data_IF_916689732741
#
_entry.id   IF_916689732741
#
_cell.length_a   1.000
_cell.length_b   1.000
_cell.length_c   1.000
_cell.angle_alpha   90.00
_cell.angle_beta   90.00
_cell.angle_gamma   90.00
#
_symmetry.space_group_name_H-M   'P 1'
#
loop_
_entity.id
_entity.type
_entity.pdbx_description
1 polymer ?
#
# COMPACT_ATOMS: atom_id res chain seq x y z
N UNK A 1 -23.36 10.56 -0.20
CA UNK A 1 -22.88 12.29 -1.05
C UNK A 1 -23.59 12.14 -2.27
N UNK A 2 -24.26 13.26 -2.69
CA UNK A 2 -24.49 13.36 -4.08
C UNK A 2 -23.81 13.84 -4.38
N UNK A 3 -23.36 13.87 -6.12
CA UNK A 3 -22.43 14.43 -6.76
C UNK A 3 -22.68 15.49 -6.71
N UNK A 4 -21.85 16.84 -6.31
CA UNK A 4 -21.71 18.15 -6.68
C UNK A 4 -21.80 18.29 -8.04
N UNK A 5 -22.81 18.51 -8.77
CA UNK A 5 -22.90 18.07 -10.55
C UNK A 5 -21.63 18.97 -11.04
N UNK A 6 -21.35 17.98 -11.77
CA UNK A 6 -19.77 18.59 -12.09
C UNK A 6 -19.63 19.99 -12.52
N UNK A 7 -20.76 20.53 -13.33
CA UNK A 7 -20.75 21.81 -13.76
C UNK A 7 -20.79 22.76 -12.27
N UNK A 8 -21.18 23.07 -11.11
CA UNK A 8 -20.72 23.36 -10.12
C UNK A 8 -19.87 23.58 -9.69
N UNK A 9 -18.75 22.58 -9.18
CA UNK A 9 -17.76 22.16 -8.87
C UNK A 9 -16.53 22.66 -9.89
N UNK A 10 -16.68 23.42 -11.30
CA UNK A 10 -16.07 24.03 -11.86
C UNK A 10 -15.90 25.44 -11.93
N UNK A 11 -17.46 25.77 -11.04
CA UNK A 11 -17.50 27.18 -11.02
C UNK A 11 -16.75 27.40 -9.74
N UNK A 12 -16.73 26.98 -8.69
CA UNK A 12 -16.23 27.20 -7.46
C UNK A 12 -14.78 26.94 -7.67
N UNK A 13 -13.80 26.21 -8.59
CA UNK A 13 -12.25 26.66 -9.60
C UNK A 13 -12.20 27.78 -9.66
N UNK A 14 -12.97 28.68 -10.65
CA UNK A 14 -13.09 29.65 -11.52
C UNK A 14 -13.02 30.82 -10.20
N UNK A 15 -13.86 30.74 -9.30
CA UNK A 15 -14.31 31.46 -8.46
C UNK A 15 -12.77 32.04 -7.43
N UNK A 16 -11.86 30.73 -6.61
CA UNK A 16 -10.67 30.40 -6.45
C UNK A 16 -10.04 31.03 -7.02
N UNK A 17 -9.83 31.07 -8.25
CA UNK A 17 -8.82 31.46 -9.39
C UNK A 17 -8.80 33.00 -9.08
N UNK A 18 -10.08 33.57 -9.19
CA UNK A 18 -10.43 34.62 -9.40
C UNK A 18 -10.30 35.51 -8.30
N UNK A 19 -9.82 34.73 -6.92
CA UNK A 19 -9.71 35.74 -5.50
C UNK A 19 -8.42 34.74 -5.28
N UNK A 20 -7.44 34.75 -5.96
CA UNK A 20 -6.22 33.75 -5.48
C UNK A 20 -5.84 34.65 -4.39
N UNK A 21 -5.16 35.98 -5.11
CA UNK A 21 -4.53 36.99 -3.84
C UNK A 21 -4.88 37.28 -2.73
N UNK A 22 -6.55 37.10 -2.76
CA UNK A 22 -7.05 37.37 -1.68
C UNK A 22 -7.45 36.25 -0.48
N UNK A 23 -7.15 35.15 -1.06
CA UNK A 23 -7.32 33.45 -0.53
C UNK A 23 -6.44 33.68 0.65
N UNK A 24 -5.85 33.58 2.01
CA UNK A 24 -5.31 33.11 2.60
C UNK A 24 -5.15 31.91 2.47
N UNK A 25 -6.17 31.05 2.46
CA UNK A 25 -6.40 29.62 3.00
C UNK A 25 -7.46 28.90 1.74
N UNK A 26 -7.35 28.39 0.21
CA UNK A 26 -7.92 28.36 -0.47
C UNK A 26 -9.18 26.94 -0.41
N UNK A 27 -8.13 25.87 0.36
CA UNK A 27 -8.68 24.79 0.75
C UNK A 27 -10.14 24.54 1.52
N UNK A 28 -9.53 25.65 3.10
CA UNK A 28 -10.45 26.46 3.49
C UNK A 28 -12.32 27.08 2.86
N UNK A 29 -11.70 27.39 1.94
CA UNK A 29 -12.55 28.18 0.92
C UNK A 29 -13.76 27.24 0.64
N UNK A 30 -12.84 26.16 -0.12
CA UNK A 30 -13.44 25.03 -1.23
C UNK A 30 -14.96 24.21 -0.46
N UNK A 31 -13.86 24.08 1.09
CA UNK A 31 -14.68 22.99 2.26
C UNK A 31 -16.10 23.69 2.21
N UNK A 32 -16.29 25.54 3.09
CA UNK A 32 -17.41 26.02 3.17
C UNK A 32 -17.85 26.02 2.17
N UNK A 33 -17.53 26.63 0.70
CA UNK A 33 -18.31 26.64 -0.19
C UNK A 33 -19.70 25.32 -0.29
N UNK A 34 -18.60 24.35 -0.23
CA UNK A 34 -19.60 22.90 -0.51
C UNK A 34 -20.51 22.49 0.64
N UNK A 35 -19.69 22.71 1.81
CA UNK A 35 -21.23 22.73 2.87
C UNK A 35 -22.00 23.86 2.85
N UNK A 36 -21.81 25.09 2.87
CA UNK A 36 -22.94 26.27 2.47
C UNK A 36 -24.24 25.63 1.29
N UNK A 37 -23.31 25.20 0.39
CA UNK A 37 -24.37 24.58 -0.89
C UNK A 37 -24.93 23.24 -0.13
N UNK A 38 -24.90 22.58 0.46
CA UNK A 38 -25.19 21.60 0.91
C UNK A 38 -26.77 21.69 1.85
N UNK A 39 -26.17 22.85 2.30
CA UNK A 39 -27.25 23.11 3.25
C UNK A 39 -28.61 24.48 2.80
N UNK A 40 -28.40 24.62 1.47
CA UNK A 40 -29.60 25.26 0.99
C UNK A 40 -30.35 24.22 0.30
N UNK A 41 -30.17 23.09 0.42
CA UNK A 41 -31.44 21.77 -0.59
C UNK A 41 -32.22 21.87 0.69
N UNK A 42 -33.47 22.61 0.63
CA UNK A 42 -34.28 22.86 1.57
C UNK A 42 -35.30 21.11 1.39
N UNK A 43 -35.38 20.44 2.03
CA UNK A 43 -36.65 19.34 1.83
C UNK A 43 -37.93 19.59 0.68
N UNK A 44 -37.50 19.40 -1.00
CA UNK A 44 -38.99 19.08 -1.05
C UNK A 44 -39.82 18.20 -0.49
N UNK A 45 -40.39 18.00 -0.70
CA UNK A 45 -41.13 17.44 0.13
C UNK A 45 -42.07 16.48 -1.15
N UNK A 46 -41.98 15.60 -1.57
CA UNK A 46 -42.22 14.81 -2.83
C UNK A 46 -43.35 14.71 -2.16
N UNK A 47 -44.63 14.80 -3.45
CA UNK A 47 -45.83 14.18 -3.25
C UNK A 47 -46.31 12.79 -3.12
N UNK A 48 -47.04 12.17 -2.46
CA UNK A 48 -47.19 10.83 -2.31
C UNK A 48 -47.83 10.31 -3.26
N UNK A 49 -46.66 9.20 -4.27
CA UNK A 49 -47.32 9.10 -5.62
C UNK A 49 -47.72 7.14 -4.58
N UNK A 50 -49.02 6.98 -5.09
CA UNK A 50 -49.45 6.35 -5.12
C UNK A 50 -49.39 5.29 -5.60
N UNK A 51 -48.41 4.44 -6.02
CA UNK A 51 -48.63 3.35 -6.70
C UNK A 51 -48.85 1.81 -6.40
N UNK A 52 -49.83 1.59 -6.71
CA UNK A 52 -50.55 0.82 -6.47
C UNK A 52 -50.10 -0.45 -7.85
N UNK A 53 -48.76 -1.41 -7.46
CA UNK A 53 -48.86 -2.55 -8.17
C UNK A 53 -48.79 -3.88 -7.42
N UNK A 54 -49.68 -4.76 -7.23
CA UNK A 54 -49.20 -6.09 -7.11
C UNK A 54 -48.16 -6.95 -7.94
N UNK A 55 -46.95 -7.51 -7.11
CA UNK A 55 -46.43 -8.67 -7.75
C UNK A 55 -47.01 -10.22 -7.86
N UNK A 56 -46.49 -10.79 -8.73
CA UNK A 56 -47.29 -11.95 -9.13
C UNK A 56 -46.15 -12.93 -8.34
N UNK A 57 -46.93 -13.61 -7.64
CA UNK A 57 -45.84 -14.43 -6.08
C UNK A 57 -44.81 -15.40 -7.08
N UNK A 58 -43.32 -15.58 -6.98
CA UNK A 58 -43.03 -16.30 -7.03
C UNK A 58 -42.58 -17.26 -5.97
N UNK A 59 -42.51 -18.10 -5.85
CA UNK A 59 -42.36 -19.13 -4.84
C UNK A 59 -41.20 -19.32 -4.15
N UNK A 60 -40.02 -18.79 -3.35
CA UNK A 60 -39.09 -19.45 -3.30
C UNK A 60 -39.43 -20.24 -2.06
N UNK A 61 -38.06 -21.28 -1.70
CA UNK A 61 -38.46 -22.22 -0.84
C UNK A 61 -37.85 -21.90 0.71
N UNK A 62 -38.72 -21.87 1.75
CA UNK A 62 -38.89 -21.86 2.83
C UNK A 62 -37.04 -21.75 3.27
N UNK A 63 -36.88 -20.72 4.26
CA UNK A 63 -35.56 -20.17 5.13
C UNK A 63 -35.92 -21.47 6.12
N UNK A 64 -34.20 -21.80 6.06
CA UNK A 64 -33.59 -22.44 7.18
C UNK A 64 -33.62 -21.20 8.13
N UNK A 65 -33.94 -21.10 9.27
CA UNK A 65 -33.66 -20.06 10.23
C UNK A 65 -32.81 -20.95 11.43
N UNK A 66 -31.19 -20.47 10.89
CA UNK A 66 -30.38 -20.10 11.65
C UNK A 66 -30.03 -19.21 12.51
N UNK A 67 -30.90 -19.46 13.55
CA UNK A 67 -31.18 -18.59 14.97
C UNK A 67 -29.21 -18.40 15.35
N UNK A 68 -28.45 -17.71 14.96
CA UNK A 68 -26.87 -17.48 15.12
C UNK A 68 -26.98 -15.48 15.23
N UNK A 69 -26.08 -15.99 16.57
CA UNK A 69 -26.13 -13.86 16.88
C UNK A 69 -24.70 -13.85 15.89
N UNK A 70 -25.47 -13.03 14.66
CA UNK A 70 -24.84 -11.85 13.63
C UNK A 70 -25.27 -11.28 13.72
N UNK A 71 -24.13 -9.66 14.33
CA UNK A 71 -24.77 -8.48 14.60
C UNK A 71 -24.56 -8.30 12.96
N UNK A 72 -26.09 -8.18 11.66
CA UNK A 72 -25.80 -8.52 10.73
C UNK A 72 -25.19 -6.71 10.32
N UNK A 73 -24.27 -6.94 9.07
CA UNK A 73 -23.43 -5.90 7.96
C UNK A 73 -24.72 -4.94 8.26
N UNK A 74 -24.58 -3.65 8.48
CA UNK A 74 -25.38 -2.71 7.72
C UNK A 74 -25.23 -2.60 6.28
N UNK A 75 -26.75 -2.07 5.65
CA UNK A 75 -26.87 -1.92 4.25
C UNK A 75 -25.83 -0.93 3.49
N UNK A 76 -25.66 0.03 4.48
CA UNK A 76 -24.51 0.92 3.57
C UNK A 76 -23.19 0.61 3.68
N UNK A 77 -22.48 -0.69 4.36
CA UNK A 77 -21.23 -1.69 3.72
C UNK A 77 -21.58 -2.12 2.90
N UNK A 78 -22.29 -3.25 2.86
CA UNK A 78 -22.58 -4.10 1.32
C UNK A 78 -22.41 -3.01 0.28
N UNK A 79 -23.31 -2.06 -0.05
CA UNK A 79 -23.08 -0.89 -1.17
C UNK A 79 -21.66 -0.53 -0.97
N UNK A 80 -20.82 0.04 -0.19
CA UNK A 80 -19.64 0.16 0.04
C UNK A 80 -18.53 -0.40 -0.25
N UNK A 81 -18.53 -1.67 -0.18
CA UNK A 81 -17.58 -2.84 -0.83
C UNK A 81 -18.31 -3.29 -2.32
N UNK A 82 -19.54 -3.40 -2.41
CA UNK A 82 -19.76 -3.44 -4.37
C UNK A 82 -19.09 -2.22 -4.79
N UNK A 83 -19.22 -1.56 -4.59
CA UNK A 83 -18.84 0.59 -5.58
C UNK A 83 -17.57 -0.01 -5.24
N UNK A 84 -16.99 -0.38 -4.28
CA UNK A 84 -15.39 -0.45 -4.70
C UNK A 84 -15.18 -1.16 -5.31
N UNK A 85 -15.46 -2.61 -5.33
CA UNK A 85 -15.07 -3.43 -6.43
C UNK A 85 -15.35 -3.17 -7.70
N UNK A 86 -16.73 -2.63 -7.86
CA UNK A 86 -16.99 -1.89 -9.39
C UNK A 86 -16.04 -1.17 -9.92
N UNK A 87 -15.71 -0.21 -8.62
CA UNK A 87 -14.73 0.78 -9.60
C UNK A 87 -13.52 0.36 -9.62
N UNK A 88 -12.82 -0.64 -9.36
CA UNK A 88 -11.35 -1.41 -8.95
C UNK A 88 -11.51 -2.34 -10.79
N UNK A 89 -12.88 -2.80 -10.82
CA UNK A 89 -12.85 -3.90 -12.36
C UNK A 89 -12.93 -2.98 -13.29
N UNK A 90 -13.50 -1.29 -13.31
CA UNK A 90 -13.68 -0.93 -14.12
C UNK A 90 -12.01 0.30 -14.46
N UNK A 91 -11.37 0.52 -13.52
CA UNK A 91 -10.36 1.85 -13.48
C UNK A 91 -8.73 0.64 -13.47
N UNK A 92 -8.95 -0.63 -12.27
CA UNK A 92 -7.80 -1.08 -12.03
C UNK A 92 -7.40 -2.22 -12.80
N UNK A 93 -8.28 -3.28 -12.93
CA UNK A 93 -8.40 -4.49 -13.74
C UNK A 93 -9.45 -4.73 -14.83
N UNK A 94 -9.34 -4.20 -15.79
CA UNK A 94 -9.99 -3.98 -17.16
C UNK A 94 -10.07 -5.20 -17.83
N UNK A 95 -9.01 -5.66 -17.82
CA UNK A 95 -8.45 -7.63 -18.18
C UNK A 95 -8.92 -8.36 -17.33
N UNK A 96 -9.25 -7.96 -16.35
CA UNK A 96 -9.62 -8.86 -15.50
C UNK A 96 -10.89 -8.80 -13.52
N UNK A 97 -11.53 -9.25 -14.35
CA UNK A 97 -12.78 -8.20 -13.64
C UNK A 97 -12.78 -9.00 -12.20
N UNK A 98 -13.37 -8.43 -10.69
CA UNK A 98 -13.54 -8.88 -9.74
C UNK A 98 -14.80 -9.45 -9.41
N UNK A 99 -14.57 -11.03 -9.53
CA UNK A 99 -16.00 -12.09 -9.96
C UNK A 99 -17.13 -11.57 -8.59
N UNK A 100 -18.29 -11.65 -8.48
CA UNK A 100 -19.03 -11.85 -7.14
C UNK A 100 -18.73 -12.60 -6.28
N UNK A 101 -18.53 -13.69 -6.51
CA UNK A 101 -17.12 -14.60 -5.11
C UNK A 101 -16.80 -14.07 -4.35
N UNK A 102 -15.89 -13.53 -4.90
CA UNK A 102 -15.10 -12.22 -4.25
C UNK A 102 -15.66 -11.12 -3.21
N UNK A 103 -16.35 -10.61 -3.98
CA UNK A 103 -17.36 -9.62 -3.41
C UNK A 103 -18.15 -10.02 -2.20
N UNK A 104 -18.29 -11.12 -1.98
CA UNK A 104 -19.51 -11.85 -1.17
C UNK A 104 -18.58 -12.33 0.26
N UNK A 105 -17.13 -12.55 -0.65
CA UNK A 105 -15.93 -13.21 0.31
C UNK A 105 -15.48 -11.69 1.33
N UNK A 106 -15.80 -10.55 1.05
CA UNK A 106 -15.45 -9.25 1.12
C UNK A 106 -15.89 -8.70 2.02
N UNK A 107 -17.45 -8.94 1.43
CA UNK A 107 -18.44 -8.52 2.47
C UNK A 107 -18.78 -9.58 4.05
N UNK A 108 -18.56 -10.68 3.83
CA UNK A 108 -18.67 -11.29 5.19
C UNK A 108 -17.06 -11.08 5.86
N UNK A 109 -16.19 -9.93 5.58
CA UNK A 109 -14.70 -9.90 6.59
C UNK A 109 -15.36 -8.53 7.33
N UNK A 110 -16.44 -7.85 7.13
CA UNK A 110 -16.79 -6.39 7.21
C UNK A 110 -15.70 -5.08 6.08
N UNK A 111 -16.41 -3.77 6.20
CA UNK A 111 -16.32 -2.92 5.25
C UNK A 111 -15.00 -2.81 5.67
N UNK A 112 -14.56 -2.30 6.83
CA UNK A 112 -12.99 -1.93 7.38
C UNK A 112 -11.60 -3.04 7.12
N UNK A 113 -11.93 -4.56 7.10
CA UNK A 113 -11.30 -4.88 6.67
C UNK A 113 -11.14 -4.94 4.70
N UNK A 114 -12.55 -5.52 4.10
CA UNK A 114 -12.25 -5.26 3.04
C UNK A 114 -11.61 -4.39 2.04
N UNK A 115 -11.44 -3.17 2.64
CA UNK A 115 -11.43 -1.73 2.25
C UNK A 115 -9.90 -1.63 2.42
N UNK A 116 -9.48 -2.19 3.01
CA UNK A 116 -7.51 -2.81 3.00
C UNK A 116 -7.16 -3.98 2.03
N UNK A 117 -8.02 -4.68 1.75
CA UNK A 117 -7.57 -5.76 0.92
C UNK A 117 -7.39 -4.91 0.16
N UNK A 118 -8.53 -4.44 -0.62
CA UNK A 118 -8.63 -3.56 -1.86
C UNK A 118 -7.29 -2.42 -2.09
N UNK A 119 -7.49 -2.12 -1.23
CA UNK A 119 -5.88 -0.97 -1.23
C UNK A 119 -4.55 -2.08 -1.62
N UNK A 120 -4.76 -2.97 -0.60
CA UNK A 120 -3.59 -3.90 -1.26
C UNK A 120 -3.17 -4.07 -2.65
N UNK A 121 -4.59 -4.73 -3.33
CA UNK A 121 -4.83 -5.30 -4.59
C UNK A 121 -4.64 -4.50 -5.38
N UNK A 122 -5.31 -2.72 -5.35
CA UNK A 122 -4.55 -1.65 -5.86
C UNK A 122 -2.94 -1.57 -5.93
N UNK A 123 -2.31 -1.29 -4.77
CA UNK A 123 -0.64 -1.48 -4.80
C UNK A 123 0.34 -2.49 -5.55
N UNK A 124 -0.78 -3.96 -5.54
CA UNK A 124 -0.10 -5.06 -6.40
C UNK A 124 -0.37 -5.11 -8.06
N UNK A 125 -1.29 -3.97 -8.62
CA UNK A 125 -1.97 -4.35 -9.99
C UNK A 125 -1.06 -4.98 -10.62
N UNK A 126 0.11 -4.83 -10.79
CA UNK A 126 0.89 -5.06 -12.30
C UNK A 126 1.14 -6.93 -11.86
N UNK A 127 1.51 -7.32 -10.70
CA UNK A 127 1.99 -8.59 -9.94
C UNK A 127 0.60 -9.55 -9.96
N UNK A 128 -0.48 -9.02 -10.12
CA UNK A 128 -1.67 -9.89 -9.66
C UNK A 128 -2.28 -10.36 -10.99
N UNK A 129 -2.16 -11.46 -11.25
CA UNK A 129 -2.95 -12.27 -12.35
C UNK A 129 -4.25 -12.79 -12.06
N UNK A 130 -4.34 -12.82 -11.03
CA UNK A 130 -5.70 -13.35 -10.46
C UNK A 130 -6.52 -11.97 -9.41
N UNK A 131 -6.69 -11.73 -9.36
CA UNK A 131 -7.11 -10.26 -8.20
C UNK A 131 -8.49 -11.19 -7.42
N UNK A 132 -9.72 -11.89 -8.14
CA UNK A 132 -10.43 -12.72 -7.67
C UNK A 132 -9.97 -13.27 -6.78
N UNK A 133 -9.63 -14.54 -6.98
CA UNK A 133 -8.40 -16.03 -6.62
C UNK A 133 -7.57 -15.01 -5.19
N UNK A 134 -7.10 -13.86 -5.01
CA UNK A 134 -6.38 -13.63 -4.46
C UNK A 134 -6.91 -12.58 -3.11
N UNK A 135 -8.50 -12.11 -3.53
CA UNK A 135 -9.19 -11.96 -2.34
C UNK A 135 -10.02 -12.94 -1.79
N UNK A 136 -10.67 -13.79 -2.46
CA UNK A 136 -11.11 -15.00 -1.55
C UNK A 136 -10.12 -15.76 -1.01
N UNK A 137 -8.87 -15.89 -1.71
CA UNK A 137 -7.52 -16.19 -0.23
C UNK A 137 -7.52 -15.37 0.91
N UNK A 138 -7.29 -14.16 0.70
CA UNK A 138 -7.12 -13.43 1.34
C UNK A 138 -8.20 -13.40 2.91
N UNK A 139 -9.75 -13.41 2.34
CA UNK A 139 -10.80 -13.80 3.05
C UNK A 139 -10.55 -14.69 4.21
N UNK A 140 -10.45 -15.85 3.35
CA UNK A 140 -10.23 -17.32 3.78
C UNK A 140 -8.99 -17.35 5.03
N UNK A 141 -7.98 -16.35 4.79
CA UNK A 141 -6.59 -16.32 5.23
C UNK A 141 -6.82 -15.17 7.02
N UNK A 142 -7.95 -14.46 6.68
CA UNK A 142 -8.41 -13.24 7.75
C UNK A 142 -9.38 -14.21 8.93
N UNK A 143 -9.98 -15.33 8.71
CA UNK A 143 -10.41 -16.12 9.62
C UNK A 143 -11.99 -16.02 9.37
N UNK A 144 -12.20 -16.01 8.59
CA UNK A 144 -13.87 -16.80 8.12
C UNK A 144 -13.70 -18.17 7.32
N UNK A 145 -12.79 -18.74 8.51
CA UNK A 145 -12.44 -20.09 8.59
C UNK A 145 -13.75 -20.94 9.91
N UNK A 146 -14.33 -20.12 10.21
CA UNK A 146 -15.07 -20.64 11.50
C UNK A 146 -16.54 -21.39 11.60
N UNK A 147 -17.23 -21.38 10.77
CA UNK A 147 -18.82 -21.61 10.33
C UNK A 147 -19.31 -21.79 8.78
N UNK A 148 -18.63 -21.56 7.54
CA UNK A 148 -19.18 -21.95 6.39
C UNK A 148 -18.14 -23.32 6.20
N UNK A 149 -18.56 -24.62 6.52
CA UNK A 149 -17.97 -25.51 6.10
C UNK A 149 -18.88 -25.27 4.55
N UNK A 150 -18.03 -25.20 3.43
CA UNK A 150 -18.55 -25.66 2.03
C UNK A 150 -18.72 -26.65 1.91
N UNK A 151 -20.05 -27.29 2.13
CA UNK A 151 -20.22 -28.85 2.24
C UNK A 151 -19.22 -29.81 0.50
N UNK A 152 -18.33 -30.47 0.83
CA UNK A 152 -17.74 -30.97 0.00
C UNK A 152 -18.32 -31.96 -0.40
N UNK A 153 -18.71 -31.72 -1.71
CA UNK A 153 -19.37 -32.40 -2.63
C UNK A 153 -18.42 -32.95 -3.51
N UNK A 154 -17.81 -34.06 -2.32
CA UNK A 154 -17.27 -35.26 -3.01
C UNK A 154 -18.14 -36.01 -4.06
N UNK A 155 -17.65 -35.59 -5.36
CA UNK A 155 -17.83 -37.44 -6.41
C UNK A 155 -17.94 -38.43 -5.39
N UNK A 156 -18.74 -39.03 -5.14
CA UNK A 156 -18.96 -40.22 -4.38
C UNK A 156 -18.45 -41.28 -5.82
N UNK A 157 -17.08 -41.42 -6.16
CA UNK A 157 -16.45 -42.43 -6.58
C UNK A 157 -15.80 -43.20 -5.92
N UNK A 158 -16.01 -44.57 -5.77
CA UNK A 158 -15.25 -45.32 -5.08
C UNK A 158 -14.20 -45.98 -5.69
N UNK A 159 -12.98 -45.80 -5.47
CA UNK A 159 -12.17 -46.42 -6.28
C UNK A 159 -11.98 -48.00 -5.92
N UNK A 160 -11.93 -48.84 -7.12
CA UNK A 160 -11.90 -50.36 -6.35
C UNK A 160 -10.63 -50.66 -5.61
N UNK A 161 -10.61 -51.81 -5.22
CA UNK A 161 -9.87 -51.85 -4.14
C UNK A 161 -8.33 -52.28 -5.09
N UNK A 162 -7.26 -51.48 -5.28
CA UNK A 162 -6.10 -52.53 -5.80
C UNK A 162 -5.24 -52.93 -5.19
N UNK A 163 -5.40 -54.08 -4.93
CA UNK A 163 -4.65 -55.11 -4.54
C UNK A 163 -3.46 -54.90 -5.09
N UNK A 164 -1.98 -54.20 -5.03
CA UNK A 164 -0.85 -54.27 -5.80
C UNK A 164 -0.01 -54.07 -5.33
N UNK A 165 0.83 -55.53 -4.44
CA UNK A 165 2.16 -55.74 -4.20
C UNK A 165 3.11 -54.82 -5.26
N UNK A 166 3.42 -54.10 -4.38
CA UNK A 166 4.47 -53.46 -5.08
C UNK A 166 5.77 -52.37 -4.42
N UNK A 167 7.19 -53.73 -4.20
CA UNK A 167 8.35 -53.10 -3.19
C UNK A 167 8.95 -52.22 -4.32
N UNK A 168 9.03 -50.96 -4.28
CA UNK A 168 9.93 -49.79 -4.83
C UNK A 168 10.81 -48.84 -4.37
N UNK A 169 11.72 -50.06 -3.97
CA UNK A 169 12.92 -49.30 -3.35
C UNK A 169 13.62 -48.49 -4.59
N UNK A 170 13.39 -47.08 -4.49
CA UNK A 170 13.71 -45.90 -5.45
C UNK A 170 14.14 -44.52 -5.46
N UNK A 171 15.76 -44.52 -4.25
CA UNK A 171 16.07 -43.71 -3.78
C UNK A 171 16.22 -42.35 -4.86
N UNK A 172 15.30 -41.67 -4.98
CA UNK A 172 15.67 -40.31 -5.31
C UNK A 172 16.49 -39.31 -4.61
N UNK A 173 17.86 -38.59 -5.18
CA UNK A 173 18.46 -38.12 -3.85
C UNK A 173 17.99 -36.63 -3.70
N UNK A 174 17.46 -36.34 -2.04
CA UNK A 174 17.11 -35.48 -1.83
C UNK A 174 18.00 -34.37 -1.64
N UNK A 175 17.53 -33.57 -2.73
CA UNK A 175 18.28 -32.23 -2.97
C UNK A 175 17.91 -31.55 -1.67
N UNK A 176 18.65 -31.64 -0.60
CA UNK A 176 18.63 -30.92 0.78
C UNK A 176 18.66 -29.36 0.47
N UNK A 177 17.68 -28.49 0.12
CA UNK A 177 17.77 -27.51 -0.07
C UNK A 177 17.71 -27.29 2.04
N UNK A 178 18.93 -27.00 2.48
CA UNK A 178 18.45 -26.39 3.87
C UNK A 178 17.68 -25.31 4.01
N UNK A 179 16.43 -25.10 4.23
CA UNK A 179 15.62 -24.14 4.55
C UNK A 179 16.65 -23.52 5.51
N UNK A 180 17.21 -22.22 4.93
CA UNK A 180 17.55 -21.47 6.33
C UNK A 180 16.34 -20.87 7.61
N UNK A 181 17.00 -21.40 8.74
CA UNK A 181 16.32 -21.35 9.81
C UNK A 181 15.53 -20.00 10.03
N UNK A 182 14.51 -19.96 9.89
CA UNK A 182 13.59 -18.67 10.34
C UNK A 182 14.18 -18.12 11.60
N UNK A 183 15.02 -17.89 11.66
CA UNK A 183 15.30 -16.34 12.90
C UNK A 183 13.93 -15.72 12.84
N UNK A 184 13.20 -15.49 14.00
CA UNK A 184 12.61 -14.10 14.40
C UNK A 184 13.62 -13.04 13.86
N UNK A 185 13.17 -12.87 12.73
CA UNK A 185 13.69 -11.18 11.96
C UNK A 185 12.96 -10.68 12.55
N UNK A 186 13.05 -9.12 13.32
CA UNK A 186 11.95 -7.64 13.76
C UNK A 186 11.63 -8.21 12.76
N UNK A 187 9.81 -8.15 12.42
CA UNK A 187 8.99 -7.73 11.98
C UNK A 187 9.59 -6.42 10.98
N UNK A 188 10.13 -5.50 11.88
CA UNK A 188 10.95 -4.30 10.88
C UNK A 188 11.97 -4.41 9.74
N UNK A 189 12.63 -5.27 10.20
CA UNK A 189 13.76 -5.69 9.24
C UNK A 189 12.76 -6.24 7.88
N UNK A 190 12.06 -7.22 8.22
CA UNK A 190 11.14 -7.71 6.84
C UNK A 190 10.73 -6.68 6.01
N UNK A 191 10.41 -5.59 6.43
CA UNK A 191 9.84 -4.13 5.98
C UNK A 191 11.08 -3.72 4.62
N UNK A 192 11.74 -3.34 5.88
CA UNK A 192 13.29 -2.62 4.57
C UNK A 192 13.28 -3.58 4.20
N UNK A 193 13.84 -4.44 4.37
CA UNK A 193 14.09 -5.88 3.63
C UNK A 193 13.57 -5.78 1.82
N UNK A 194 12.38 -5.94 2.21
CA UNK A 194 11.12 -5.62 1.09
C UNK A 194 11.28 -4.91 0.03
N UNK A 195 11.27 -3.26 0.92
CA UNK A 195 11.43 -2.22 0.10
C UNK A 195 12.51 -2.38 -0.39
N UNK A 196 13.94 -2.36 -0.07
CA UNK A 196 14.75 -2.23 -0.38
C UNK A 196 15.19 -3.26 -2.04
N UNK A 197 14.43 -4.27 -1.89
CA UNK A 197 14.44 -5.55 -3.40
C UNK A 197 13.66 -5.07 -3.82
N UNK A 198 12.55 -3.97 -3.87
CA UNK A 198 11.69 -3.49 -4.93
C UNK A 198 12.69 -2.43 -5.63
N UNK A 199 13.29 -1.47 -4.82
CA UNK A 199 14.51 -0.53 -5.08
C UNK A 199 15.08 -1.15 -6.28
N UNK A 200 16.00 -2.39 -5.73
CA UNK A 200 16.87 -3.05 -6.48
C UNK A 200 16.35 -3.57 -7.84
N UNK A 201 14.95 -3.49 -7.93
CA UNK A 201 14.84 -4.03 -8.99
C UNK A 201 13.86 -3.01 -10.06
N UNK A 202 13.25 -1.42 -9.38
CA UNK A 202 12.79 -0.81 -10.54
C UNK A 202 13.68 0.21 -9.96
N UNK A 203 14.50 0.75 -9.27
CA UNK A 203 15.14 1.91 -9.69
C UNK A 203 16.35 1.71 -9.54
N UNK A 204 17.42 1.02 -8.60
CA UNK A 204 18.91 0.60 -8.69
C UNK A 204 18.87 -0.70 -9.59
N UNK A 205 18.82 -1.23 -11.11
CA UNK A 205 19.61 -2.13 -11.27
C UNK A 205 20.43 -1.70 -11.63
N UNK A 206 21.12 -1.05 -11.60
CA UNK A 206 22.74 -0.76 -12.64
C UNK A 206 23.80 -1.13 -11.12
N UNK A 207 23.12 -0.32 -10.24
CA UNK A 207 24.19 -0.63 -8.91
C UNK A 207 23.18 -0.52 -7.51
N UNK A 208 22.64 -1.97 -7.41
CA UNK A 208 21.68 -2.22 -6.46
C UNK A 208 22.25 -1.42 -4.23
N UNK A 209 21.09 -1.93 -4.15
CA UNK A 209 22.00 -1.65 -2.29
C UNK A 209 22.08 -2.86 -2.24
N UNK A 210 23.52 -3.13 -1.15
CA UNK A 210 24.04 -3.90 -0.45
C UNK A 210 23.45 -4.97 0.45
N UNK A 211 23.93 -5.75 1.18
CA UNK A 211 23.09 -6.06 1.95
C UNK A 211 23.46 -5.89 3.30
N UNK A 212 25.20 -4.96 3.47
CA UNK A 212 25.83 -4.89 4.77
C UNK A 212 25.32 -3.04 4.73
N UNK A 213 24.36 -2.19 3.98
CA UNK A 213 23.24 -1.07 3.98
C UNK A 213 22.14 -1.03 4.78
N UNK A 214 21.86 -2.25 4.19
CA UNK A 214 20.29 -3.22 4.85
C UNK A 214 20.28 -3.14 6.26
N UNK A 215 21.73 -3.67 6.68
CA UNK A 215 21.84 -3.98 7.97
C UNK A 215 22.15 -3.24 9.19
N UNK A 216 23.07 -1.82 8.50
CA UNK A 216 22.76 -0.56 8.92
C UNK A 216 21.92 0.28 9.12
N UNK A 217 20.59 0.28 7.74
CA UNK A 217 19.15 0.93 8.39
C UNK A 217 18.62 0.07 9.61
N UNK A 218 18.93 -1.30 8.98
CA UNK A 218 17.56 -2.13 10.32
C UNK A 218 18.10 -1.76 11.90
N UNK A 219 19.87 -1.26 11.95
CA UNK A 219 20.56 -0.81 13.62
C UNK A 219 20.14 0.83 13.76
N UNK A 220 19.23 1.02 13.08
CA UNK A 220 18.61 2.56 13.41
C UNK A 220 17.36 2.42 14.46
N UNK A 221 16.71 1.36 14.57
CA UNK A 221 16.21 1.20 15.22
C UNK A 221 14.67 1.92 15.42
N UNK A 222 13.65 2.67 14.52
CA UNK A 222 13.14 3.08 13.78
C UNK A 222 13.08 2.96 12.12
N UNK A 223 11.77 2.43 12.23
CA UNK A 223 11.25 2.04 10.44
C UNK A 223 10.80 3.27 9.77
N UNK A 224 10.28 4.18 10.46
CA UNK A 224 9.83 5.22 9.87
C UNK A 224 11.07 6.19 9.49
N UNK A 225 12.11 6.19 10.36
CA UNK A 225 13.77 7.00 9.73
C UNK A 225 14.12 6.45 8.22
N UNK A 226 13.85 4.86 8.49
CA UNK A 226 14.39 4.37 7.46
C UNK A 226 13.83 4.58 6.41
N UNK A 227 12.30 4.61 6.22
CA UNK A 227 11.67 4.69 5.28
C UNK A 227 11.65 6.04 4.64
N UNK A 228 12.19 7.49 5.47
CA UNK A 228 12.27 8.41 5.45
C UNK A 228 13.37 8.45 4.40
N UNK A 229 14.55 8.05 4.76
CA UNK A 229 16.11 7.79 4.27
C UNK A 229 15.71 7.33 2.89
N UNK A 230 15.23 6.25 2.71
CA UNK A 230 15.18 5.53 1.12
C UNK A 230 14.19 6.27 0.41
N UNK A 231 12.45 7.12 0.91
CA UNK A 231 11.94 7.81 -0.15
C UNK A 231 13.14 9.32 -0.71
N UNK A 232 13.32 9.92 0.23
CA UNK A 232 14.89 10.65 0.04
C UNK A 232 15.71 9.95 -0.99
N UNK A 233 16.46 8.93 -1.08
CA UNK A 233 17.01 8.32 -1.89
C UNK A 233 16.34 8.05 -3.12
N UNK A 234 15.18 7.55 -3.73
CA UNK A 234 14.08 7.37 -4.30
C UNK A 234 13.91 8.68 -5.08
N UNK A 235 14.29 9.98 -4.53
CA UNK A 235 13.71 10.96 -5.22
C UNK A 235 14.86 11.79 -5.77
N UNK A 236 16.06 11.39 -5.28
CA UNK A 236 17.03 11.28 -5.99
C UNK A 236 18.13 10.31 -6.89
N UNK A 237 17.07 9.30 -7.07
CA UNK A 237 18.10 8.34 -7.81
C UNK A 237 18.60 8.41 -8.86
N UNK A 238 18.60 8.78 -9.46
CA UNK A 238 19.09 9.03 -11.29
C UNK A 238 20.33 9.62 -10.78
N UNK A 239 20.21 10.60 -9.65
CA UNK A 239 21.88 11.72 -9.00
C UNK A 239 22.56 10.85 -8.44
N UNK A 240 22.15 9.52 -7.77
CA UNK A 240 23.18 9.03 -6.70
C UNK A 240 23.56 7.22 -7.39
N UNK A 241 24.70 8.10 -7.81
CA UNK A 241 26.09 6.88 -8.37
C UNK A 241 26.20 5.84 -7.60
N UNK A 242 26.31 6.06 -6.44
CA UNK A 242 26.36 4.38 -5.23
C UNK A 242 25.40 4.36 -4.41
N UNK A 243 23.94 4.20 -3.80
CA UNK A 243 23.06 4.17 -3.48
C UNK A 243 23.02 3.21 -1.97
N UNK A 244 24.06 2.33 -1.83
CA UNK A 244 24.93 1.66 -0.73
C UNK A 244 25.52 2.62 0.35
N UNK A 245 26.16 3.39 -0.46
CA UNK A 245 27.23 4.79 0.08
C UNK A 245 26.69 5.87 0.43
N UNK A 246 25.37 6.27 -0.21
CA UNK A 246 24.19 7.32 0.42
C UNK A 246 24.05 6.77 1.64
N UNK A 247 23.06 5.91 1.32
CA UNK A 247 22.51 5.28 2.85
C UNK A 247 23.21 4.88 3.79
N UNK A 248 24.53 3.76 3.90
CA UNK A 248 25.44 4.21 5.02
C UNK A 248 25.91 5.69 5.63
N UNK A 249 25.98 6.75 4.52
CA UNK A 249 26.32 7.96 5.05
C UNK A 249 25.49 8.65 5.68
N UNK A 250 23.61 8.62 5.20
CA UNK A 250 23.10 9.05 6.20
C UNK A 250 22.61 8.55 7.14
N UNK A 251 22.70 7.28 7.65
CA UNK A 251 22.41 6.46 8.03
C UNK A 251 23.77 6.82 9.68
N UNK A 252 24.85 6.72 9.36
CA UNK A 252 25.88 7.48 10.08
C UNK A 252 25.75 9.13 10.71
N UNK A 253 25.17 9.78 9.82
CA UNK A 253 24.70 11.46 10.22
C UNK A 253 23.82 11.17 11.22
N UNK A 254 22.83 9.83 11.20
CA UNK A 254 21.71 9.92 12.27
C UNK A 254 22.10 9.46 13.64
N UNK A 255 23.28 8.53 13.33
CA UNK A 255 23.93 7.75 15.14
C UNK A 255 24.51 8.93 15.49
N UNK A 256 24.99 9.56 14.23
CA UNK A 256 26.10 11.17 15.06
C UNK A 256 25.01 11.71 15.76
N UNK A 257 23.92 12.58 15.17
CA UNK A 257 22.56 13.47 15.69
C UNK A 257 21.53 13.02 16.92
N UNK A 258 22.59 11.82 17.75
CA UNK A 258 21.23 10.86 18.59
C UNK A 258 21.91 11.47 20.12
N UNK A 259 23.18 12.30 19.81
CA UNK A 259 23.50 12.77 21.09
C UNK A 259 22.44 14.41 21.27
N UNK A 260 22.81 13.95 22.62
CA UNK A 260 21.40 15.02 23.12
C UNK A 260 22.24 16.57 22.51
N UNK A 261 21.42 16.79 21.95
CA UNK A 261 21.74 18.38 20.86
C UNK A 261 21.74 19.34 22.04
N UNK A 262 22.88 19.38 23.15
CA UNK A 262 23.85 20.20 23.53
C UNK A 262 23.42 21.30 22.79
N UNK A 263 23.07 22.70 22.37
CA UNK A 263 22.93 23.42 21.19
C UNK A 263 24.66 24.27 21.15
N UNK A 264 25.54 23.65 21.18
CA UNK A 264 26.48 23.93 20.37
C UNK A 264 26.10 25.59 19.38
N UNK A 265 25.96 26.33 20.43
CA UNK A 265 25.93 27.33 19.39
C UNK A 265 27.25 27.51 18.34
N UNK A 266 27.05 26.84 16.40
CA UNK A 266 27.92 27.17 15.86
C UNK A 266 28.15 28.83 15.96
N UNK A 267 29.12 29.13 16.40
CA UNK A 267 29.40 30.07 16.14
C UNK A 267 29.36 30.69 14.80
N UNK A 268 29.32 32.22 14.27
CA UNK A 268 29.34 32.51 13.19
C UNK A 268 30.96 31.95 12.37
N UNK A 269 31.40 31.59 11.54
CA UNK A 269 32.62 31.29 11.24
C UNK A 269 33.60 31.28 11.26
N UNK A 270 34.53 31.37 12.01
CA UNK A 270 35.75 32.15 12.31
C UNK A 270 36.82 32.01 11.08
N UNK A 271 36.39 33.18 10.60
CA UNK A 271 37.37 34.10 9.29
C UNK A 271 38.61 33.52 9.99
N UNK A 272 39.00 32.30 9.40
CA UNK A 272 40.50 32.29 9.98
C UNK A 272 41.40 33.33 8.47
N UNK A 273 40.88 34.73 8.77
CA UNK A 273 42.08 35.74 7.84
C UNK A 273 43.69 35.05 8.68
N UNK A 274 43.73 33.82 8.01
CA UNK A 274 45.81 33.34 7.46
C UNK A 274 46.09 34.00 6.77
N UNK A 275 47.62 34.57 7.17
CA UNK A 275 48.19 35.78 6.96
C UNK A 275 48.51 34.85 5.35
N UNK A 276 48.77 36.00 4.47
CA UNK A 276 48.76 35.63 2.66
C UNK A 276 50.40 35.21 2.50
N UNK A 277 50.14 33.46 2.44
CA UNK A 277 51.43 33.05 1.73
C UNK A 277 51.76 33.93 0.85
N UNK A 278 53.39 34.62 1.18
CA UNK A 278 54.20 35.17 -0.28
C UNK A 278 54.04 33.82 -0.83
N UNK A 279 53.71 34.18 -2.20
CA UNK A 279 54.19 33.24 -3.79
C UNK A 279 55.47 33.54 -3.87
N UNK A 280 56.53 32.80 -3.44
CA UNK A 280 58.16 32.23 -3.41
C UNK A 280 58.00 32.20 -5.28
N UNK A 281 58.91 33.08 -6.02
CA UNK A 281 59.02 33.62 -7.26
C UNK A 281 60.67 32.95 -7.32
N UNK A 282 60.62 31.23 -7.50
CA UNK A 282 61.39 30.34 -7.65
C UNK A 282 62.27 30.31 -8.70
N UNK A 283 62.55 31.35 -9.38
CA UNK A 283 63.28 31.47 -10.42
C UNK A 283 64.68 30.56 -10.19
N UNK A 284 64.43 29.61 -10.87
CA UNK A 284 65.99 28.37 -11.16
C UNK A 284 65.93 28.08 -12.60
N UNK A 285 67.11 28.60 -13.20
CA UNK A 285 67.46 28.64 -14.70
C UNK A 285 68.17 26.97 -14.41
N UNK A 286 68.07 26.25 -15.36
CA UNK A 286 68.30 25.04 -15.64
C UNK A 286 69.70 25.09 -16.74
N UNK A 287 70.61 25.61 -16.67
CA UNK A 287 71.71 25.40 -17.38
C UNK A 287 71.95 24.32 -18.20
N UNK A 288 71.95 24.52 -19.30
CA UNK A 288 72.71 22.97 -20.15
C UNK A 288 74.03 23.11 -20.17
N UNK A 289 74.58 21.94 -19.78
CA UNK A 289 75.93 21.28 -20.29
C UNK A 289 75.42 19.61 -20.96
#
# INVERSE_FOLDING_TARGET
>A
MMALGCARALELFKEIEAKKDDLRNPSGYLIKAARNEGAAVGHQQMPPQQVQYAPPAQHYPQEFHAKGMGKGLSEQESTTIHKRATWLTGNVFPDRPINEEAIQAMMSLGCARALELFKEIEAKKDDLRNPSGYLIKAAQNEGVAAGVQMPAHAPVYAPPPFQGRGNGIGSAPAAQFQSMGKGKGSPDHDKIHRKVTWMNKNVFTEAPIDAEAIEVLAGLGSVERVFAMLDDLQTKGAEVKNPSGYLKASAKREWGRGGPVQGVKRGPPVMMTGPPMKKGKGKGGFELY
#
